data_IF_077487096046
#
_entry.id   IF_077487096046
#
_cell.length_a   1.000
_cell.length_b   1.000
_cell.length_c   1.000
_cell.angle_alpha   90.00
_cell.angle_beta   90.00
_cell.angle_gamma   90.00
#
_symmetry.space_group_name_H-M   'P 1'
#
loop_
_entity.id
_entity.type
_entity.pdbx_description
1 polymer ?
#
# COMPACT_ATOMS: atom_id res chain seq x y z
N UNK A 1 6.98 44.01 -17.70
CA UNK A 1 5.64 43.47 -16.81
C UNK A 1 5.24 42.11 -17.32
N UNK A 2 5.67 40.94 -17.12
CA UNK A 2 5.14 39.47 -17.29
C UNK A 2 4.27 39.28 -16.08
N UNK A 3 3.03 38.44 -16.51
CA UNK A 3 2.42 37.70 -15.03
C UNK A 3 2.97 36.14 -15.26
N UNK A 4 3.18 36.00 -13.79
CA UNK A 4 3.41 34.50 -13.30
C UNK A 4 2.82 33.99 -13.58
N UNK A 5 2.82 32.76 -14.30
CA UNK A 5 2.14 31.63 -14.75
C UNK A 5 2.05 30.49 -13.18
N UNK A 6 1.07 30.39 -12.70
CA UNK A 6 0.89 29.67 -11.66
C UNK A 6 0.45 28.53 -12.05
N UNK A 7 1.39 27.30 -12.05
CA UNK A 7 1.72 25.94 -12.74
C UNK A 7 0.62 25.30 -11.60
N UNK A 8 -0.38 25.23 -11.82
CA UNK A 8 -1.72 24.58 -11.47
C UNK A 8 -1.56 23.24 -11.64
N UNK A 9 -0.90 22.12 -10.80
CA UNK A 9 -0.54 20.23 -10.40
C UNK A 9 -1.67 19.93 -10.87
N UNK A 10 -2.29 19.59 -12.20
CA UNK A 10 -3.36 19.01 -12.59
C UNK A 10 -3.24 16.98 -12.36
N UNK A 11 -3.60 17.21 -11.21
CA UNK A 11 -3.92 15.42 -10.83
C UNK A 11 -5.00 15.33 -11.46
N UNK A 12 -5.05 14.72 -12.61
CA UNK A 12 -6.64 14.38 -12.95
C UNK A 12 -7.89 13.42 -12.21
N UNK A 13 -9.24 13.58 -12.03
CA UNK A 13 -9.83 13.02 -11.04
C UNK A 13 -9.59 11.79 -11.25
N UNK A 14 -9.88 10.59 -10.23
CA UNK A 14 -9.86 9.22 -10.61
C UNK A 14 -11.18 8.85 -11.33
N UNK A 15 -10.57 7.63 -12.35
CA UNK A 15 -11.95 6.75 -13.21
C UNK A 15 -12.57 6.95 -12.31
N UNK A 16 -13.91 7.06 -13.17
CA UNK A 16 -15.59 6.95 -13.05
C UNK A 16 -16.05 5.63 -12.52
N UNK A 17 -16.33 5.24 -11.46
CA UNK A 17 -17.27 3.91 -10.91
C UNK A 17 -16.08 3.71 -9.68
N UNK A 18 -15.03 4.28 -9.17
CA UNK A 18 -14.46 3.78 -8.32
C UNK A 18 -14.81 3.86 -7.08
N UNK A 19 -15.30 3.27 -5.51
CA UNK A 19 -15.71 2.65 -4.29
C UNK A 19 -14.61 3.02 -3.20
N UNK A 20 -15.02 4.06 -2.64
CA UNK A 20 -14.18 4.33 -1.36
C UNK A 20 -15.04 3.97 0.02
N UNK A 21 -14.76 3.47 0.95
CA UNK A 21 -15.07 3.24 2.14
C UNK A 21 -14.12 3.96 3.38
N UNK A 22 -14.98 5.04 4.33
CA UNK A 22 -14.71 5.70 5.10
C UNK A 22 -15.01 5.42 6.70
N UNK A 23 -14.06 4.57 7.70
CA UNK A 23 -14.21 4.12 8.83
C UNK A 23 -14.01 4.88 10.12
N UNK A 24 -14.59 5.73 10.50
CA UNK A 24 -13.94 6.31 11.58
C UNK A 24 -14.90 6.58 12.48
N UNK A 25 -15.13 6.16 13.77
CA UNK A 25 -16.06 6.40 15.34
C UNK A 25 -16.73 8.63 15.14
N UNK A 26 -15.84 9.23 14.64
CA UNK A 26 -16.23 10.52 14.35
C UNK A 26 -16.66 10.93 13.08
N UNK A 27 -18.11 11.46 13.60
CA UNK A 27 -18.51 11.41 12.25
C UNK A 27 -18.18 13.61 11.38
N UNK A 28 -17.72 14.26 11.73
CA UNK A 28 -16.89 15.11 11.59
C UNK A 28 -15.83 15.18 10.62
N UNK A 29 -15.07 14.25 11.21
CA UNK A 29 -13.37 13.33 10.31
C UNK A 29 -14.40 12.61 8.79
N UNK A 30 -15.27 11.84 9.03
CA UNK A 30 -16.14 10.83 8.30
C UNK A 30 -16.57 11.71 7.24
N UNK A 31 -17.35 12.86 7.20
CA UNK A 31 -18.13 13.73 6.52
C UNK A 31 -16.94 14.52 5.74
N UNK A 32 -15.96 14.86 6.28
CA UNK A 32 -14.75 15.85 5.64
C UNK A 32 -13.86 15.06 4.52
N UNK A 33 -13.39 13.58 4.76
CA UNK A 33 -12.84 12.60 4.20
C UNK A 33 -13.85 12.46 3.13
N UNK A 34 -14.97 12.07 3.32
CA UNK A 34 -16.11 11.26 2.02
C UNK A 34 -16.22 12.72 1.43
N UNK A 35 -16.46 13.70 1.65
CA UNK A 35 -16.59 14.67 0.33
C UNK A 35 -15.15 15.00 -0.41
N UNK A 36 -13.96 15.12 0.23
CA UNK A 36 -12.81 15.08 -1.13
C UNK A 36 -12.53 13.69 -1.69
N UNK A 37 -13.06 12.52 -1.20
CA UNK A 37 -13.39 11.27 -2.41
C UNK A 37 -14.55 11.65 -3.40
N UNK A 38 -15.60 12.14 -2.69
CA UNK A 38 -16.47 12.43 -3.90
C UNK A 38 -16.23 13.38 -4.67
N UNK A 39 -15.41 14.54 -4.68
CA UNK A 39 -14.54 14.93 -5.21
C UNK A 39 -13.55 14.61 -6.53
N UNK A 40 -13.05 13.63 -5.79
CA UNK A 40 -11.96 13.07 -6.83
C UNK A 40 -12.86 12.31 -7.46
N UNK A 41 -14.37 11.92 -7.24
CA UNK A 41 -15.09 10.72 -8.26
C UNK A 41 -15.17 9.51 -7.58
N UNK A 42 -15.32 9.23 -6.47
CA UNK A 42 -15.43 8.21 -5.96
C UNK A 42 -17.32 8.06 -5.03
N UNK A 43 -17.20 6.83 -5.25
CA UNK A 43 -18.77 6.82 -4.74
C UNK A 43 -18.42 6.45 -3.13
N UNK A 44 -18.67 7.15 -2.71
CA UNK A 44 -18.38 6.88 -1.00
C UNK A 44 -19.25 6.33 0.10
N UNK A 45 -19.21 5.30 0.63
CA UNK A 45 -19.96 4.98 2.13
C UNK A 45 -18.88 4.82 3.03
N UNK A 46 -19.54 4.66 4.26
CA UNK A 46 -19.15 5.26 5.62
C UNK A 46 -19.68 3.94 6.58
N UNK A 47 -18.54 4.04 7.90
CA UNK A 47 -19.04 3.30 8.83
C UNK A 47 -18.16 3.87 9.90
N UNK A 48 -19.14 3.40 11.24
CA UNK A 48 -18.34 3.81 12.65
C UNK A 48 -17.70 2.84 13.49
N UNK A 49 -17.96 1.84 12.94
CA UNK A 49 -17.28 0.78 14.22
C UNK A 49 -16.58 -0.31 12.87
N UNK A 50 -15.65 -0.89 13.63
CA UNK A 50 -15.36 -2.12 12.53
C UNK A 50 -15.60 -3.33 12.50
N UNK A 51 -16.74 -3.54 12.70
CA UNK A 51 -17.81 -4.96 12.49
C UNK A 51 -18.69 -4.21 10.93
N UNK A 52 -19.24 -3.12 11.24
CA UNK A 52 -19.99 -2.25 10.31
C UNK A 52 -18.77 -2.30 8.80
N UNK A 53 -17.84 -1.55 8.89
CA UNK A 53 -16.21 -1.68 8.04
C UNK A 53 -16.01 -3.13 7.35
N UNK A 54 -16.64 -3.98 8.18
CA UNK A 54 -15.91 -5.85 7.55
C UNK A 54 -17.17 -5.86 7.21
N UNK A 55 -18.46 -5.66 7.24
CA UNK A 55 -19.72 -6.29 6.41
C UNK A 55 -19.69 -5.40 5.01
N UNK A 56 -19.89 -4.04 4.87
CA UNK A 56 -19.55 -2.76 3.77
C UNK A 56 -18.57 -3.16 3.12
N UNK A 57 -17.30 -3.74 3.40
CA UNK A 57 -16.18 -3.79 2.58
C UNK A 57 -16.49 -5.41 1.88
N UNK A 58 -17.17 -6.33 2.78
CA UNK A 58 -17.43 -7.47 1.80
C UNK A 58 -18.49 -7.12 0.35
N UNK A 59 -19.84 -5.85 1.13
CA UNK A 59 -20.81 -5.96 0.14
C UNK A 59 -20.11 -4.82 -0.78
N UNK A 60 -19.60 -4.01 -0.57
CA UNK A 60 -19.42 -3.01 -1.47
C UNK A 60 -18.11 -3.26 -2.78
N UNK A 61 -17.23 -4.30 -2.06
CA UNK A 61 -15.70 -4.11 -2.83
C UNK A 61 -15.06 -3.26 -3.21
N UNK A 62 -14.85 -2.59 -2.39
CA UNK A 62 -14.55 -1.04 -2.18
C UNK A 62 -12.85 -1.25 -2.94
N UNK A 63 -12.32 0.29 -3.90
CA UNK A 63 -11.02 0.10 -4.54
C UNK A 63 -9.73 0.94 -3.40
N UNK A 64 -10.58 1.50 -2.60
CA UNK A 64 -9.90 2.05 -1.59
C UNK A 64 -10.66 1.71 -0.45
N UNK A 65 -9.97 1.68 0.99
CA UNK A 65 -10.77 2.17 2.55
C UNK A 65 -9.85 2.57 3.67
N UNK A 66 -9.96 4.19 3.85
CA UNK A 66 -9.65 5.19 5.09
C UNK A 66 -10.17 4.41 6.50
N UNK A 67 -9.34 4.04 7.05
CA UNK A 67 -9.46 3.11 8.32
C UNK A 67 -8.86 3.55 9.30
N UNK A 68 -9.78 4.07 10.33
CA UNK A 68 -9.26 4.53 11.60
C UNK A 68 -9.00 3.55 13.06
N UNK A 69 -7.97 3.36 13.61
CA UNK A 69 -7.10 2.29 14.00
C UNK A 69 -7.85 2.46 15.29
N UNK A 70 -8.60 3.60 16.07
CA UNK A 70 -9.33 3.04 17.60
C UNK A 70 -10.61 3.53 17.06
N UNK A 71 -11.23 2.12 16.89
CA UNK A 71 -12.59 1.94 16.77
C UNK A 71 -13.51 1.37 18.02
N UNK A 72 -14.73 1.64 18.27
CA UNK A 72 -15.07 0.78 19.08
C UNK A 72 -15.59 -0.86 18.72
N UNK A 73 -15.30 -1.33 19.88
CA UNK A 73 -16.02 -2.93 19.57
C UNK A 73 -14.50 -3.75 18.81
N UNK A 74 -14.39 -3.92 17.81
CA UNK A 74 -13.53 -4.51 16.75
C UNK A 74 -12.50 -3.07 16.15
N UNK A 75 -11.09 -3.11 16.83
CA UNK A 75 -9.99 -2.43 16.55
C UNK A 75 -9.88 -2.15 14.69
N UNK A 76 -9.52 -1.02 14.15
CA UNK A 76 -9.00 -1.12 12.91
C UNK A 76 -7.57 -1.96 12.34
N UNK A 77 -7.29 -2.48 13.38
CA UNK A 77 -5.88 -3.37 13.67
C UNK A 77 -6.74 -4.68 13.45
N UNK A 78 -7.73 -5.11 14.02
CA UNK A 78 -8.45 -6.60 13.52
C UNK A 78 -9.63 -6.73 12.80
N UNK A 79 -9.69 -5.38 12.43
CA UNK A 79 -10.74 -5.17 10.98
C UNK A 79 -9.99 -4.94 9.70
N UNK A 80 -8.89 -4.39 9.48
CA UNK A 80 -7.87 -4.54 8.66
C UNK A 80 -7.33 -5.78 8.27
N UNK A 81 -7.16 -6.73 9.19
CA UNK A 81 -6.95 -8.19 8.91
C UNK A 81 -7.72 -8.93 8.51
N UNK A 82 -9.19 -8.93 8.95
CA UNK A 82 -10.43 -9.73 8.34
C UNK A 82 -10.82 -9.16 7.09
N UNK A 83 -10.46 -7.76 6.72
CA UNK A 83 -11.05 -7.13 5.93
C UNK A 83 -10.03 -7.98 4.55
N UNK A 84 -8.30 -8.03 4.73
CA UNK A 84 -7.60 -8.63 4.10
C UNK A 84 -7.86 -10.15 3.55
N UNK A 85 -8.48 -10.41 4.21
CA UNK A 85 -8.70 -12.39 4.03
C UNK A 85 -9.53 -12.27 2.69
N UNK A 86 -10.12 -10.79 2.29
CA UNK A 86 -11.11 -11.28 0.90
C UNK A 86 -10.91 -10.38 0.19
N UNK A 87 -10.54 -9.18 0.62
CA UNK A 87 -10.26 -7.51 -0.33
C UNK A 87 -8.90 -7.56 -0.82
N UNK A 88 -8.82 -6.98 -1.93
CA UNK A 88 -7.41 -6.70 -1.95
C UNK A 88 -7.15 -4.97 -2.02
N UNK A 89 -8.56 -4.85 -1.87
CA UNK A 89 -8.93 -2.83 -1.56
C UNK A 89 -7.43 -2.57 -1.39
N UNK A 90 -6.79 -1.15 -1.64
CA UNK A 90 -6.25 -0.53 -0.57
C UNK A 90 -6.27 0.11 0.52
N UNK A 91 -5.79 -0.27 1.92
CA UNK A 91 -5.88 0.39 3.01
C UNK A 91 -5.18 1.31 3.36
N UNK A 92 -5.67 2.43 4.12
CA UNK A 92 -5.13 3.17 4.47
C UNK A 92 -5.41 3.25 5.98
N UNK A 93 -4.47 3.44 6.76
CA UNK A 93 -4.98 3.55 8.30
C UNK A 93 -4.99 4.80 8.54
N UNK A 94 -5.98 5.46 9.72
CA UNK A 94 -5.45 6.64 10.33
C UNK A 94 -4.83 6.32 11.48
N UNK A 95 -3.79 6.89 12.33
CA UNK A 95 -3.47 7.00 13.40
C UNK A 95 -3.29 8.25 14.48
N UNK A 96 -3.21 8.15 15.68
CA UNK A 96 -2.95 9.27 16.37
C UNK A 96 -1.38 9.55 16.97
N UNK A 97 -0.54 8.62 16.58
CA UNK A 97 0.54 8.13 16.73
C UNK A 97 2.04 7.56 15.84
N UNK A 98 2.93 8.11 16.19
CA UNK A 98 4.02 7.68 14.85
C UNK A 98 4.49 6.43 15.69
N UNK A 99 4.58 6.16 16.95
CA UNK A 99 5.15 4.93 17.80
C UNK A 99 4.18 4.14 17.83
N UNK A 100 2.69 4.23 17.19
CA UNK A 100 1.81 3.04 16.90
C UNK A 100 2.16 2.64 15.71
N UNK A 101 2.61 3.39 14.72
CA UNK A 101 3.00 2.35 13.66
C UNK A 101 3.90 1.41 14.00
N UNK A 102 5.04 1.60 14.14
CA UNK A 102 5.99 0.72 14.69
C UNK A 102 5.31 -0.70 15.51
N UNK A 103 4.24 -0.90 16.12
CA UNK A 103 3.71 -1.74 16.66
C UNK A 103 2.45 -2.53 16.09
N UNK A 104 2.51 -1.73 15.06
CA UNK A 104 1.86 -2.10 13.33
C UNK A 104 2.42 -2.66 12.68
N UNK A 105 3.50 -2.47 12.35
CA UNK A 105 4.55 -3.05 11.81
C UNK A 105 4.81 -4.19 12.15
N UNK A 106 5.52 -4.18 13.66
CA UNK A 106 5.31 -6.01 14.18
C UNK A 106 4.05 -6.70 13.84
N UNK A 107 2.92 -6.24 13.56
CA UNK A 107 2.07 -7.16 13.63
C UNK A 107 1.22 -7.62 12.18
N UNK A 108 2.04 -7.23 11.32
CA UNK A 108 1.79 -7.65 9.83
C UNK A 108 0.38 -7.43 9.53
N UNK A 109 -0.47 -6.32 9.50
CA UNK A 109 -1.71 -6.25 9.87
C UNK A 109 -2.18 -6.29 8.20
N UNK A 110 -1.68 -5.85 6.95
CA UNK A 110 -2.07 -5.54 5.72
C UNK A 110 -2.13 -4.16 5.11
N UNK A 111 -2.27 -3.86 5.84
CA UNK A 111 -2.53 -2.20 5.55
C UNK A 111 -1.45 -1.64 4.79
N UNK A 112 -1.71 -0.58 3.32
CA UNK A 112 -1.28 -0.14 2.25
C UNK A 112 -0.68 1.29 3.28
N UNK A 113 -0.79 1.82 3.68
CA UNK A 113 -0.31 3.20 4.33
C UNK A 113 -1.16 3.68 5.53
N UNK A 114 0.06 4.22 5.97
CA UNK A 114 -0.73 4.95 7.38
C UNK A 114 -0.29 6.44 7.78
N UNK A 115 -1.04 7.29 7.71
CA UNK A 115 -1.71 8.40 7.69
C UNK A 115 -1.81 8.98 9.47
N UNK A 116 -1.08 9.68 9.78
CA UNK A 116 -1.11 10.45 11.30
C UNK A 116 -2.03 11.38 11.58
N UNK A 117 -2.66 11.53 12.69
CA UNK A 117 -3.72 12.40 12.82
C UNK A 117 -2.95 13.27 13.79
N UNK A 118 -3.22 14.94 13.42
CA UNK A 118 -3.92 15.80 13.07
C UNK A 118 -3.40 15.71 11.14
N UNK A 119 -3.82 15.14 9.79
CA UNK A 119 -3.56 15.33 8.67
C UNK A 119 -4.76 16.33 7.86
N UNK A 120 -3.58 16.65 6.72
CA UNK A 120 -4.43 17.55 5.28
C UNK A 120 -5.10 16.27 5.00
N UNK A 121 -6.63 17.00 4.36
CA UNK A 121 -7.10 16.15 3.57
C UNK A 121 -6.35 15.76 2.33
N UNK A 122 -5.53 16.87 1.90
CA UNK A 122 -5.19 16.99 0.26
C UNK A 122 -3.64 15.99 0.64
N UNK A 123 -3.38 16.04 1.76
CA UNK A 123 -2.53 14.68 1.80
C UNK A 123 -2.92 13.76 1.67
N UNK A 124 -3.89 12.91 2.46
CA UNK A 124 -4.43 11.89 2.20
C UNK A 124 -5.07 11.57 0.65
N UNK A 125 -5.49 12.49 0.16
CA UNK A 125 -5.98 12.53 -1.46
C UNK A 125 -4.69 12.19 -2.44
N UNK A 126 -3.67 13.17 -1.88
CA UNK A 126 -2.37 12.60 -2.52
C UNK A 126 -2.11 10.87 -2.17
N UNK A 127 -1.73 10.42 -1.33
CA UNK A 127 -1.48 9.20 -1.10
C UNK A 127 -2.78 7.97 -1.64
N UNK A 128 -4.18 8.01 -1.57
CA UNK A 128 -5.42 7.79 -2.15
C UNK A 128 -4.73 7.81 -3.86
N UNK A 129 -4.32 8.99 -4.58
CA UNK A 129 -4.49 8.89 -5.85
C UNK A 129 -2.97 8.26 -6.24
N UNK A 130 -2.06 8.29 -5.53
CA UNK A 130 -0.77 7.18 -5.47
C UNK A 130 -0.64 6.01 -5.63
N UNK A 131 -1.58 5.67 -4.80
CA UNK A 131 -2.32 4.06 -4.25
C UNK A 131 -2.84 3.52 -6.06
N UNK A 132 -3.77 4.25 -6.60
CA UNK A 132 -4.69 4.01 -7.43
C UNK A 132 -3.51 3.97 -8.96
N UNK A 133 -3.00 4.93 -8.73
CA UNK A 133 -1.95 4.85 -9.98
C UNK A 133 -1.20 3.88 -10.39
N UNK A 134 -1.85 2.78 -10.82
CA UNK A 134 -1.37 1.46 -11.39
C UNK A 134 0.32 2.08 -12.19
N UNK A 135 0.91 1.28 -12.08
CA UNK A 135 2.39 1.67 -12.90
C UNK A 135 1.47 0.83 -14.58
N UNK A 136 0.97 1.04 -15.60
CA UNK A 136 0.82 0.33 -16.42
C UNK A 136 2.18 0.11 -17.06
N UNK A 137 1.97 -1.47 -17.21
CA UNK A 137 2.94 -2.38 -17.79
C UNK A 137 3.65 -1.76 -19.02
N UNK A 138 4.58 -0.78 -19.25
CA UNK A 138 5.26 -0.12 -20.29
C UNK A 138 5.27 -1.08 -21.55
N UNK A 139 4.73 -0.77 -22.61
CA UNK A 139 4.14 -1.52 -23.89
C UNK A 139 5.77 -2.04 -24.63
N UNK A 140 6.33 -1.71 -23.94
CA UNK A 140 8.14 -2.15 -24.14
C UNK A 140 8.59 -3.32 -23.56
N UNK A 141 8.37 -4.07 -22.91
CA UNK A 141 9.24 -5.20 -22.11
C UNK A 141 8.67 -6.36 -23.00
N UNK A 142 9.60 -7.19 -23.52
CA UNK A 142 9.30 -8.10 -23.86
C UNK A 142 8.69 -8.99 -22.78
N UNK A 143 7.87 -10.12 -23.09
CA UNK A 143 7.34 -10.82 -22.15
C UNK A 143 8.72 -11.45 -21.26
N UNK A 144 9.21 -10.90 -19.98
CA UNK A 144 9.76 -11.49 -19.17
C UNK A 144 9.17 -12.69 -18.32
N UNK A 145 9.39 -13.38 -18.90
CA UNK A 145 9.18 -14.60 -18.25
C UNK A 145 9.50 -14.53 -16.79
N UNK A 146 9.12 -16.17 -15.81
CA UNK A 146 8.70 -16.28 -14.61
C UNK A 146 10.62 -16.35 -13.86
N UNK A 147 10.70 -15.10 -13.37
CA UNK A 147 12.10 -14.64 -12.50
C UNK A 147 12.12 -15.71 -11.65
N UNK A 148 12.92 -16.03 -10.90
CA UNK A 148 13.39 -17.67 -10.00
C UNK A 148 14.52 -16.97 -9.60
N UNK A 149 14.83 -17.13 -7.91
CA UNK A 149 15.73 -16.70 -7.16
C UNK A 149 15.97 -17.93 -5.48
N UNK A 150 16.70 -18.84 -6.14
CA UNK A 150 16.57 -20.48 -5.31
C UNK A 150 15.09 -21.00 -5.35
N UNK A 151 14.54 -21.26 -4.69
CA UNK A 151 12.84 -21.59 -4.64
C UNK A 151 11.82 -20.62 -4.98
N UNK A 152 12.26 -19.44 -4.85
CA UNK A 152 11.31 -18.47 -5.08
C UNK A 152 11.12 -17.79 -6.60
N UNK A 153 9.87 -17.99 -6.98
CA UNK A 153 9.57 -17.78 -8.16
C UNK A 153 8.31 -16.66 -8.59
N UNK A 154 8.79 -15.59 -9.26
CA UNK A 154 7.87 -14.53 -9.31
C UNK A 154 7.56 -14.68 -10.75
N UNK A 155 6.16 -14.53 -10.86
CA UNK A 155 5.34 -14.62 -12.61
C UNK A 155 5.09 -12.86 -12.51
N UNK A 156 5.68 -12.14 -12.93
CA UNK A 156 4.95 -10.26 -12.97
C UNK A 156 3.56 -10.27 -14.17
N UNK A 157 3.65 -11.13 -14.89
CA UNK A 157 2.66 -11.23 -15.78
C UNK A 157 1.49 -12.06 -14.95
N UNK A 158 1.35 -12.92 -14.70
CA UNK A 158 -0.03 -12.88 -13.95
C UNK A 158 -0.04 -12.46 -12.32
N UNK A 159 1.08 -11.63 -12.02
CA UNK A 159 1.46 -11.24 -10.37
C UNK A 159 1.30 -12.39 -9.04
N UNK A 160 1.84 -13.83 -9.67
CA UNK A 160 1.78 -14.79 -8.94
C UNK A 160 3.07 -14.64 -8.37
N UNK A 161 3.18 -15.15 -7.08
CA UNK A 161 4.59 -15.44 -5.92
C UNK A 161 4.44 -17.14 -5.62
N UNK A 162 5.51 -18.17 -5.92
CA UNK A 162 5.49 -19.31 -5.84
C UNK A 162 6.59 -19.52 -4.67
N UNK A 163 6.75 -20.24 -3.60
CA UNK A 163 8.22 -20.31 -2.43
C UNK A 163 8.30 -22.18 -2.65
N UNK A 164 8.68 -22.50 -3.48
CA UNK A 164 9.10 -24.13 -3.46
C UNK A 164 7.95 -24.83 -3.95
N UNK A 165 7.34 -24.13 -4.85
CA UNK A 165 6.87 -24.68 -5.51
C UNK A 165 4.81 -23.98 -4.96
N UNK A 166 4.71 -23.91 -3.87
CA UNK A 166 3.06 -23.23 -3.13
C UNK A 166 3.14 -21.67 -3.38
N UNK A 167 1.81 -21.56 -4.00
CA UNK A 167 1.28 -20.61 -4.03
C UNK A 167 1.88 -19.10 -2.79
N UNK A 168 2.02 -18.09 -2.87
CA UNK A 168 2.15 -17.09 -1.71
C UNK A 168 1.02 -15.40 -1.96
N UNK A 169 0.58 -15.33 -0.97
CA UNK A 169 -1.10 -13.98 -1.31
C UNK A 169 0.26 -13.11 -0.86
N UNK A 170 0.17 -12.27 -1.78
CA UNK A 170 0.94 -10.99 -1.20
C UNK A 170 -0.12 -9.99 -1.70
N UNK A 171 -0.56 -8.94 -0.55
CA UNK A 171 -0.83 -7.01 -0.92
C UNK A 171 -0.23 -6.90 -2.35
N UNK A 172 -1.24 -6.29 -3.14
CA UNK A 172 -0.35 -5.19 -4.33
C UNK A 172 0.47 -4.80 -4.45
N UNK A 173 0.89 -4.00 -2.89
CA UNK A 173 2.28 -3.23 -2.57
C UNK A 173 3.34 -4.16 -2.44
N UNK A 174 3.05 -5.28 -1.67
CA UNK A 174 4.31 -6.18 -1.45
C UNK A 174 4.52 -7.31 -2.83
N UNK A 175 3.70 -7.07 -3.57
CA UNK A 175 3.94 -7.68 -4.92
C UNK A 175 4.73 -6.60 -5.32
N UNK A 176 4.29 -5.41 -5.66
CA UNK A 176 5.06 -4.08 -6.39
C UNK A 176 6.38 -4.23 -6.11
N UNK A 177 6.93 -3.94 -5.06
CA UNK A 177 8.05 -3.92 -4.10
C UNK A 177 9.06 -5.37 -4.26
N UNK A 178 8.66 -6.47 -4.27
CA UNK A 178 9.21 -8.06 -5.26
C UNK A 178 9.68 -7.58 -6.90
N UNK A 179 8.41 -7.48 -7.27
CA UNK A 179 8.54 -6.99 -8.61
C UNK A 179 9.70 -6.06 -8.92
N UNK A 180 9.73 -5.30 -8.56
CA UNK A 180 10.57 -4.10 -8.76
C UNK A 180 12.85 -4.71 -8.10
N UNK A 181 12.35 -4.78 -6.73
CA UNK A 181 13.29 -5.56 -6.78
C UNK A 181 14.23 -6.87 -7.31
N UNK A 182 12.89 -7.62 -7.86
CA UNK A 182 13.63 -8.45 -8.51
C UNK A 182 13.64 -8.27 -10.11
N UNK A 183 13.32 -7.46 -10.73
CA UNK A 183 13.12 -7.07 -11.66
C UNK A 183 15.20 -6.06 -12.22
N UNK A 184 15.39 -5.53 -11.20
CA UNK A 184 16.91 -5.17 -11.40
C UNK A 184 18.07 -5.84 -10.39
N UNK A 185 17.85 -7.01 -10.10
CA UNK A 185 18.40 -8.07 -8.98
C UNK A 185 19.89 -7.39 -7.90
N UNK A 186 20.61 -6.74 -8.56
CA UNK A 186 21.80 -6.54 -8.67
C UNK A 186 22.18 -5.31 -8.09
N UNK A 187 21.11 -4.22 -8.19
CA UNK A 187 20.70 -2.92 -8.17
C UNK A 187 20.19 -2.21 -6.56
N UNK A 188 20.81 -1.58 -5.85
CA UNK A 188 20.62 -1.53 -4.35
C UNK A 188 19.30 -0.36 -4.67
N UNK A 189 18.30 -0.26 -4.02
CA UNK A 189 17.24 0.61 -3.78
C UNK A 189 17.44 1.48 -2.98
N UNK A 190 17.15 2.95 -3.01
CA UNK A 190 17.20 3.64 -1.70
C UNK A 190 15.17 3.11 -0.83
N UNK A 191 14.82 3.95 -0.23
CA UNK A 191 13.81 3.85 0.16
C UNK A 191 12.63 4.88 -0.93
N UNK A 192 13.51 6.09 -0.96
CA UNK A 192 12.93 7.25 -1.55
C UNK A 192 12.81 6.52 -3.08
N UNK A 193 13.71 5.60 -3.52
CA UNK A 193 13.69 5.09 -4.84
C UNK A 193 12.55 4.05 -4.90
N UNK A 194 12.45 3.12 -4.24
CA UNK A 194 11.39 2.49 -4.00
C UNK A 194 9.99 2.92 -3.61
N UNK A 195 9.94 4.01 -3.46
CA UNK A 195 8.53 4.69 -3.14
C UNK A 195 8.01 5.73 -4.32
N UNK A 196 9.02 6.11 -4.81
CA UNK A 196 9.32 6.75 -6.54
C UNK A 196 8.92 5.25 -6.86
N UNK A 197 9.25 4.48 -7.27
CA UNK A 197 8.54 3.26 -8.16
C UNK A 197 7.52 2.71 -8.06
N UNK A 198 7.16 2.44 -6.57
CA UNK A 198 6.06 1.63 -6.42
C UNK A 198 4.69 2.62 -5.96
N UNK A 199 5.04 3.46 -5.20
CA UNK A 199 4.18 4.67 -4.71
C UNK A 199 3.96 5.63 -5.82
N UNK A 200 4.77 5.77 -6.83
CA UNK A 200 4.67 7.58 -7.62
C UNK A 200 5.61 8.31 -7.06
N UNK A 201 6.08 9.11 -8.15
CA UNK A 201 6.68 10.29 -8.19
C UNK A 201 5.94 11.33 -6.99
N UNK A 202 4.70 11.42 -6.56
CA UNK A 202 4.39 12.31 -5.77
C UNK A 202 3.90 12.03 -4.54
N UNK A 203 4.08 10.89 -4.00
CA UNK A 203 4.24 10.36 -2.53
C UNK A 203 5.21 11.22 -1.60
N UNK A 204 4.35 12.15 -0.90
CA UNK A 204 4.35 12.69 0.36
C UNK A 204 4.85 12.30 1.66
N UNK A 205 4.78 10.62 2.02
CA UNK A 205 4.44 9.77 3.04
C UNK A 205 6.24 9.88 3.61
N UNK A 206 6.26 9.38 4.93
CA UNK A 206 6.93 8.92 5.82
C UNK A 206 7.72 7.37 4.63
N UNK A 207 8.92 7.84 4.64
CA UNK A 207 9.98 6.46 3.87
C UNK A 207 10.10 5.32 4.30
N UNK A 208 9.70 5.06 6.07
CA UNK A 208 9.49 3.34 7.19
C UNK A 208 8.14 2.51 6.76
N UNK A 209 7.38 3.39 5.60
CA UNK A 209 6.14 2.59 5.06
C UNK A 209 6.82 1.94 4.37
N UNK A 210 8.06 1.88 3.82
CA UNK A 210 8.18 0.56 3.02
C UNK A 210 9.35 0.04 3.71
N UNK A 211 10.06 -0.13 4.95
CA UNK A 211 10.10 -1.04 5.97
C UNK A 211 9.60 -1.94 6.42
N UNK A 212 7.70 -1.05 6.46
CA UNK A 212 6.69 -1.95 6.56
C UNK A 212 6.78 -3.21 5.84
N UNK A 213 6.56 -2.86 4.37
CA UNK A 213 6.20 -3.41 3.61
C UNK A 213 7.26 -4.94 3.36
N UNK A 214 8.77 -4.36 3.35
CA UNK A 214 9.47 -5.32 3.36
C UNK A 214 9.63 -6.49 4.65
N UNK A 215 9.09 -5.95 5.92
CA UNK A 215 8.85 -7.05 6.90
C UNK A 215 8.19 -8.04 6.56
N UNK A 216 6.69 -7.35 6.13
CA UNK A 216 5.83 -8.03 5.67
C UNK A 216 6.07 -9.34 4.73
N UNK A 217 6.77 -8.72 3.60
CA UNK A 217 6.93 -9.68 2.57
C UNK A 217 7.86 -10.41 2.80
N UNK A 218 8.82 -10.34 3.79
CA UNK A 218 9.99 -11.16 4.79
C UNK A 218 9.30 -12.34 5.00
N UNK A 219 8.53 -11.93 5.79
CA UNK A 219 7.50 -12.91 7.41
C UNK A 219 6.85 -13.88 5.99
N UNK A 220 5.94 -13.36 5.19
CA UNK A 220 5.20 -14.40 3.98
C UNK A 220 5.93 -15.36 3.08
N UNK A 221 7.41 -14.83 2.83
CA UNK A 221 8.73 -15.66 2.36
C UNK A 221 9.30 -16.28 3.28
N UNK A 222 8.57 -16.22 4.41
CA UNK A 222 9.72 -17.12 5.63
C UNK A 222 11.48 -16.41 5.35
N UNK A 223 11.71 -15.69 5.06
CA UNK A 223 12.68 -14.90 4.52
C UNK A 223 13.48 -14.17 6.55
N UNK A 224 14.47 -14.73 6.79
CA UNK A 224 15.00 -14.09 8.04
C UNK A 224 15.91 -13.12 7.96
N UNK A 225 15.46 -11.71 8.79
CA UNK A 225 16.40 -10.67 7.96
C UNK A 225 18.03 -10.30 8.57
N UNK A 226 18.42 -10.97 9.85
CA UNK A 226 19.63 -11.59 9.97
C UNK A 226 20.29 -13.10 9.09
N UNK A 227 19.56 -13.56 7.97
CA UNK A 227 19.99 -14.57 7.06
C UNK A 227 19.66 -14.36 5.90
N UNK A 228 19.13 -13.11 5.38
CA UNK A 228 18.21 -12.81 4.66
C UNK A 228 19.14 -13.62 2.84
N UNK A 229 17.67 -14.61 2.76
CA UNK A 229 17.81 -15.23 1.31
C UNK A 229 17.32 -14.62 0.10
N UNK A 230 16.15 -13.77 -0.15
CA UNK A 230 15.50 -12.88 -1.08
C UNK A 230 15.62 -11.68 -0.67
N UNK A 231 15.03 -11.10 0.59
CA UNK A 231 15.60 -9.73 0.12
C UNK A 231 16.18 -8.87 1.50
N UNK A 232 17.54 -8.54 0.73
CA UNK A 232 18.47 -8.37 1.58
C UNK A 232 18.99 -6.42 2.08
N UNK A 233 18.70 -6.41 3.25
CA UNK A 233 18.86 -5.06 3.75
C UNK A 233 20.70 -4.68 3.24
N UNK A 234 20.80 -3.42 2.77
CA UNK A 234 21.93 -2.87 2.86
C UNK A 234 22.10 -1.88 3.73
N UNK A 235 23.01 -1.35 4.56
CA UNK A 235 22.40 -1.03 6.13
C UNK A 235 23.25 0.55 5.53
N UNK A 236 21.80 1.45 5.75
CA UNK A 236 22.27 2.56 5.39
C UNK A 236 22.36 3.37 3.97
N UNK A 237 21.52 2.27 3.09
CA UNK A 237 21.42 2.58 1.67
C UNK A 237 19.68 2.13 1.47
N UNK A 238 19.19 1.06 1.75
CA UNK A 238 18.48 0.68 1.49
C UNK A 238 18.01 -1.04 0.99
N UNK A 239 17.69 -1.56 0.17
CA UNK A 239 17.08 -3.55 -0.07
C UNK A 239 17.48 -3.21 -1.62
N UNK A 240 17.74 -4.38 -1.82
CA UNK A 240 17.69 -5.73 -3.17
C UNK A 240 17.34 -6.66 -2.80
N UNK A 241 17.29 -7.55 -4.43
CA UNK A 241 17.19 -8.62 -4.07
C UNK A 241 18.58 -9.78 -3.71
N UNK A 242 18.04 -10.89 -3.29
CA UNK A 242 19.23 -11.46 -2.96
C UNK A 242 19.30 -12.88 -3.65
N UNK A 243 20.07 -13.70 -3.33
CA UNK A 243 20.42 -14.81 -4.84
C UNK A 243 19.52 -16.00 -4.52
N UNK A 244 18.42 -16.20 -3.25
CA UNK A 244 17.56 -17.44 -2.94
C UNK A 244 18.54 -18.45 -2.35
N UNK A 245 19.33 -17.85 -1.86
CA UNK A 245 20.61 -19.02 -0.94
C UNK A 245 20.67 -18.63 0.37
#
# INVERSE_FOLDING_TARGET
MSPADTTTGTGGPAPAGLRALVVDDEPPLVKVVSRYLEREGFEVASAGDGEHAIALARELDPDVIVLDLMLPGIDGIEACRQIRSFSDAYIVMLTARVEEIDRIVGLSTGADDYVTKPFSPGELMARVRAMLRRPRPSRAQEPLGARRFGDLEIDPQAREVRLAGEPIELTKLEFDLLDALSAEPRVVFSRERLLERVWGGEWFGDDHVVDVHIANLRTKLSDDPRTPRYVRTVRGVGYRMGEGR
#
